data_IF_652856631363
#
_entry.id   IF_652856631363
#
_cell.length_a   1.000
_cell.length_b   1.000
_cell.length_c   1.000
_cell.angle_alpha   90.00
_cell.angle_beta   90.00
_cell.angle_gamma   90.00
#
_symmetry.space_group_name_H-M   'P 1'
#
loop_
_entity.id
_entity.type
_entity.pdbx_description
1 polymer ?
#
# COMPACT_ATOMS: atom_id res chain seq x y z
N UNK A 1 8.40 -10.59 -7.62
CA UNK A 1 9.28 -10.84 -8.87
C UNK A 1 7.60 -10.44 -9.76
N UNK A 2 7.81 -9.72 -10.38
CA UNK A 2 6.32 -8.58 -11.13
C UNK A 2 6.35 -8.88 -13.08
N UNK A 3 5.37 -9.63 -13.60
CA UNK A 3 4.76 -9.70 -14.78
C UNK A 3 3.94 -8.56 -15.63
N UNK A 4 4.45 -8.19 -16.41
CA UNK A 4 3.89 -7.45 -17.18
C UNK A 4 3.08 -8.06 -18.78
N UNK A 5 2.00 -7.67 -18.97
CA UNK A 5 1.18 -7.85 -20.26
C UNK A 5 1.84 -7.55 -21.63
N UNK A 6 2.89 -6.50 -21.58
CA UNK A 6 3.82 -5.96 -22.82
C UNK A 6 4.87 -7.65 -23.16
N UNK A 7 4.91 -8.65 -22.16
CA UNK A 7 5.74 -9.66 -22.41
C UNK A 7 5.09 -10.49 -23.22
N UNK A 8 4.85 -10.89 -24.41
CA UNK A 8 4.02 -11.29 -25.71
C UNK A 8 4.29 -12.68 -25.70
N UNK A 9 5.69 -12.97 -25.05
CA UNK A 9 6.50 -14.61 -25.52
C UNK A 9 5.92 -15.59 -23.95
N UNK A 10 5.90 -14.89 -23.00
CA UNK A 10 5.25 -15.72 -21.60
C UNK A 10 3.79 -15.69 -21.88
N UNK A 11 3.96 -17.27 -22.12
CA UNK A 11 1.97 -17.63 -21.00
C UNK A 11 1.86 -17.10 -19.49
N UNK A 12 2.90 -16.96 -19.07
CA UNK A 12 2.28 -16.60 -17.58
C UNK A 12 2.23 -15.20 -17.76
N UNK A 13 2.52 -14.15 -18.47
CA UNK A 13 2.51 -12.86 -18.61
C UNK A 13 0.56 -12.51 -18.41
N UNK A 14 0.15 -11.49 -17.45
CA UNK A 14 -1.17 -11.22 -17.21
C UNK A 14 -1.63 -10.33 -18.38
N UNK A 15 -3.03 -10.27 -18.84
CA UNK A 15 -3.90 -10.06 -20.45
C UNK A 15 -3.58 -8.01 -19.83
N UNK A 16 -3.67 -8.19 -18.89
CA UNK A 16 -3.75 -6.17 -18.88
C UNK A 16 -2.54 -5.61 -17.59
N UNK A 17 -2.48 -4.59 -17.63
CA UNK A 17 -1.20 -4.06 -16.44
C UNK A 17 -0.05 -4.51 -16.00
N UNK A 18 0.31 -4.85 -14.81
CA UNK A 18 1.12 -5.32 -14.29
C UNK A 18 0.53 -6.58 -12.97
N UNK A 19 1.66 -7.69 -12.93
CA UNK A 19 1.07 -8.46 -11.63
C UNK A 19 1.99 -9.14 -10.50
N UNK A 20 2.02 -8.90 -9.59
CA UNK A 20 2.87 -9.19 -8.37
C UNK A 20 3.15 -10.75 -8.55
N UNK A 21 3.98 -11.40 -8.94
CA UNK A 21 4.00 -12.81 -9.07
C UNK A 21 4.63 -13.72 -7.54
N UNK A 22 4.90 -12.98 -6.89
CA UNK A 22 5.62 -13.51 -5.43
C UNK A 22 7.34 -13.36 -5.62
N UNK A 23 7.47 -14.34 -4.43
CA UNK A 23 8.94 -14.39 -3.99
C UNK A 23 9.87 -15.63 -4.99
N UNK A 24 11.20 -14.73 -5.60
CA UNK A 24 11.79 -15.79 -6.46
C UNK A 24 13.32 -15.96 -5.80
N UNK A 25 13.86 -17.18 -6.03
CA UNK A 25 15.61 -17.03 -5.86
C UNK A 25 16.14 -17.12 -6.63
N UNK A 26 17.58 -17.12 -7.01
CA UNK A 26 18.62 -17.18 -8.06
C UNK A 26 19.41 -18.14 -7.53
N UNK A 27 19.18 -19.57 -8.56
CA UNK A 27 19.67 -21.06 -8.20
C UNK A 27 21.38 -20.86 -8.76
N UNK A 28 21.31 -20.28 -10.06
CA UNK A 28 22.29 -20.47 -10.75
C UNK A 28 22.24 -19.21 -11.75
N UNK A 29 23.76 -18.91 -12.03
CA UNK A 29 23.63 -17.54 -12.80
C UNK A 29 24.79 -18.48 -13.79
N UNK A 30 24.97 -17.66 -15.24
CA UNK A 30 25.90 -17.82 -16.30
C UNK A 30 26.11 -16.80 -17.25
N UNK A 31 27.16 -16.76 -17.82
CA UNK A 31 27.10 -15.73 -19.45
C UNK A 31 26.89 -16.82 -20.85
N UNK A 32 26.74 -16.31 -21.69
CA UNK A 32 26.46 -17.11 -23.36
C UNK A 32 26.58 -15.90 -23.91
N UNK A 33 27.21 -16.19 -25.00
CA UNK A 33 26.85 -15.18 -26.63
C UNK A 33 25.61 -15.45 -26.72
N UNK A 34 24.87 -13.84 -26.99
CA UNK A 34 23.65 -13.69 -27.44
C UNK A 34 23.44 -14.13 -29.04
N UNK A 35 22.21 -13.81 -29.04
CA UNK A 35 22.09 -14.10 -30.96
C UNK A 35 22.74 -12.73 -31.80
N UNK A 36 22.80 -11.94 -31.24
CA UNK A 36 23.74 -10.84 -31.87
C UNK A 36 25.45 -10.77 -31.78
N UNK A 37 26.03 -11.72 -30.96
CA UNK A 37 27.14 -12.13 -30.74
C UNK A 37 27.50 -11.09 -29.62
N UNK A 38 26.77 -10.81 -28.73
CA UNK A 38 27.30 -9.88 -27.53
C UNK A 38 27.06 -11.15 -26.31
N UNK A 39 27.80 -11.04 -25.05
CA UNK A 39 28.03 -11.60 -24.33
C UNK A 39 26.71 -11.07 -23.08
N UNK A 40 25.83 -12.11 -22.93
CA UNK A 40 24.42 -11.82 -22.45
C UNK A 40 24.59 -12.55 -20.80
N UNK A 41 24.47 -12.16 -19.49
CA UNK A 41 24.19 -12.64 -18.46
C UNK A 41 22.93 -13.32 -18.25
N UNK A 42 22.51 -14.64 -17.69
CA UNK A 42 21.54 -15.27 -17.59
C UNK A 42 20.77 -15.69 -16.21
N UNK A 43 20.26 -15.84 -15.62
CA UNK A 43 19.60 -16.35 -13.95
C UNK A 43 18.62 -17.29 -14.39
N UNK A 44 18.81 -18.35 -13.33
CA UNK A 44 17.55 -19.43 -13.80
C UNK A 44 17.14 -18.47 -12.13
N UNK A 45 15.87 -18.15 -12.16
CA UNK A 45 14.94 -17.50 -10.99
C UNK A 45 14.09 -19.06 -10.98
N UNK A 46 13.73 -19.21 -9.55
CA UNK A 46 12.86 -20.52 -8.89
C UNK A 46 12.31 -19.57 -7.93
N UNK A 47 10.83 -19.75 -8.32
CA UNK A 47 9.84 -18.82 -7.46
C UNK A 47 9.67 -20.04 -5.83
N UNK A 48 9.78 -19.09 -4.94
CA UNK A 48 9.89 -19.84 -3.52
C UNK A 48 8.73 -18.72 -2.38
N UNK A 49 7.65 -18.75 -2.76
CA UNK A 49 6.47 -18.20 -2.04
C UNK A 49 5.43 -19.30 -1.06
N UNK A 50 4.94 -18.71 -0.27
CA UNK A 50 3.55 -18.86 0.29
C UNK A 50 2.77 -18.85 0.08
N UNK A 51 2.42 -18.20 -0.30
CA UNK A 51 0.97 -17.63 -1.31
C UNK A 51 1.12 -18.60 -2.72
N UNK A 52 0.29 -19.20 -2.90
CA UNK A 52 0.09 -19.86 -4.37
C UNK A 52 0.04 -18.89 -5.58
N UNK A 53 0.37 -19.58 -7.03
CA UNK A 53 0.88 -19.15 -7.70
C UNK A 53 0.12 -18.33 -8.80
N UNK A 54 -0.31 -17.57 -8.75
CA UNK A 54 -1.73 -16.62 -9.38
C UNK A 54 -2.11 -17.16 -11.16
N UNK A 55 -1.23 -17.87 -11.17
CA UNK A 55 -2.12 -19.24 -12.50
C UNK A 55 -1.93 -20.72 -12.31
N UNK A 56 -1.89 -20.99 -10.62
CA UNK A 56 -2.41 -22.31 -10.32
C UNK A 56 -3.53 -22.01 -9.62
N UNK A 57 -4.29 -23.31 -9.42
CA UNK A 57 -5.20 -23.38 -8.42
C UNK A 57 -5.42 -24.32 -7.12
N UNK A 58 -3.76 -23.99 -6.75
CA UNK A 58 -3.42 -24.33 -5.28
C UNK A 58 -3.60 -23.88 -4.46
N UNK A 59 -3.98 -24.65 -3.40
CA UNK A 59 -3.92 -24.02 -1.76
C UNK A 59 -2.94 -23.49 -0.95
N UNK A 60 -1.70 -24.09 -1.82
CA UNK A 60 -0.67 -24.05 -0.83
C UNK A 60 0.82 -23.00 -1.74
N UNK A 61 1.52 -22.50 -1.45
CA UNK A 61 2.28 -21.79 -1.96
C UNK A 61 3.53 -22.80 -2.55
N UNK A 62 4.50 -22.50 -2.94
CA UNK A 62 5.31 -23.22 -3.58
C UNK A 62 6.15 -23.96 -2.31
N UNK A 63 6.54 -25.39 -3.00
CA UNK A 63 7.87 -25.94 -2.60
C UNK A 63 8.94 -26.54 -3.01
N UNK A 64 9.91 -26.80 -2.69
CA UNK A 64 11.06 -27.58 -2.72
C UNK A 64 11.38 -28.09 -4.43
N UNK A 65 11.39 -28.15 -4.97
CA UNK A 65 11.50 -29.38 -6.61
C UNK A 65 12.60 -29.14 -7.19
N UNK A 66 12.49 -30.28 -7.91
CA UNK A 66 13.97 -30.46 -8.72
C UNK A 66 14.38 -29.54 -9.75
N UNK A 67 15.50 -28.74 -10.02
CA UNK A 67 15.89 -28.23 -10.90
C UNK A 67 15.76 -28.42 -12.50
N UNK A 68 14.81 -27.89 -13.46
CA UNK A 68 15.48 -28.21 -14.37
C UNK A 68 16.44 -28.63 -15.24
N UNK A 69 16.84 -29.69 -16.12
CA UNK A 69 18.11 -29.66 -16.88
C UNK A 69 18.56 -28.53 -18.06
N UNK A 70 18.92 -27.44 -17.94
CA UNK A 70 19.20 -26.52 -19.06
C UNK A 70 19.87 -26.88 -19.99
N UNK A 71 19.62 -27.32 -20.97
CA UNK A 71 20.92 -27.39 -22.49
C UNK A 71 21.62 -26.38 -22.43
N UNK A 72 21.13 -25.00 -22.30
CA UNK A 72 21.95 -23.94 -22.39
C UNK A 72 23.11 -23.89 -21.63
N UNK A 73 23.32 -24.50 -20.30
CA UNK A 73 24.38 -24.79 -20.01
C UNK A 73 26.18 -25.55 -20.32
N UNK A 74 25.11 -26.00 -21.67
CA UNK A 74 26.66 -26.54 -22.52
C UNK A 74 27.77 -25.64 -23.18
N UNK A 75 26.78 -24.55 -23.54
CA UNK A 75 27.71 -23.62 -24.02
C UNK A 75 28.10 -22.21 -23.18
N UNK A 76 27.39 -22.45 -21.61
CA UNK A 76 27.85 -20.99 -20.92
C UNK A 76 29.24 -21.15 -20.88
N UNK A 77 29.73 -19.81 -20.11
CA UNK A 77 30.94 -19.20 -19.45
C UNK A 77 30.36 -18.69 -18.33
N UNK A 78 31.27 -18.73 -17.14
CA UNK A 78 31.37 -17.92 -15.89
C UNK A 78 29.95 -18.68 -15.14
N UNK A 79 29.82 -20.37 -15.45
CA UNK A 79 28.47 -20.44 -14.36
C UNK A 79 28.67 -20.81 -12.84
N UNK A 80 28.26 -20.05 -12.34
CA UNK A 80 28.49 -20.19 -10.80
C UNK A 80 27.29 -20.24 -10.45
N UNK A 81 26.75 -21.52 -9.33
CA UNK A 81 25.96 -21.94 -8.27
C UNK A 81 26.23 -21.43 -6.82
N UNK A 82 25.37 -21.40 -6.31
CA UNK A 82 24.79 -21.50 -5.15
C UNK A 82 25.36 -22.53 -3.88
N UNK A 83 26.47 -22.55 -3.72
CA UNK A 83 26.90 -23.23 -2.45
C UNK A 83 26.60 -23.08 -0.78
N UNK A 84 26.21 -22.24 -0.35
CA UNK A 84 25.74 -21.39 0.68
C UNK A 84 24.23 -21.78 0.98
N UNK A 85 24.06 -22.27 2.27
CA UNK A 85 22.73 -22.58 2.84
C UNK A 85 21.78 -20.91 2.32
N UNK A 86 21.14 -20.98 1.37
CA UNK A 86 19.83 -19.79 1.24
C UNK A 86 19.51 -19.27 2.85
N UNK A 87 18.91 -17.94 2.92
CA UNK A 87 18.62 -16.69 3.84
C UNK A 87 17.24 -17.13 3.75
N UNK A 88 16.78 -17.01 2.81
CA UNK A 88 15.64 -17.81 2.74
C UNK A 88 15.07 -19.29 2.47
N UNK A 89 14.71 -20.02 2.85
CA UNK A 89 14.22 -21.37 2.62
C UNK A 89 13.22 -22.21 2.87
N UNK A 90 13.01 -23.24 2.46
CA UNK A 90 11.87 -24.04 3.15
C UNK A 90 11.79 -24.68 4.28
N UNK A 91 10.92 -24.74 4.94
CA UNK A 91 10.72 -24.98 6.42
C UNK A 91 10.18 -26.41 6.12
N UNK A 92 10.75 -27.45 6.68
CA UNK A 92 10.39 -29.11 6.35
C UNK A 92 8.68 -28.43 7.93
N UNK A 93 9.31 -28.54 8.92
CA UNK A 93 8.73 -28.58 10.31
C UNK A 93 7.13 -27.57 9.81
N UNK A 94 7.18 -26.42 9.55
CA UNK A 94 6.46 -25.47 9.20
C UNK A 94 5.54 -25.58 8.31
N UNK A 95 6.14 -26.37 6.92
CA UNK A 95 5.83 -26.63 5.56
C UNK A 95 5.83 -24.81 4.76
N UNK A 96 6.26 -24.19 5.18
CA UNK A 96 6.60 -22.91 5.02
C UNK A 96 8.02 -22.29 4.71
N UNK A 97 7.59 -21.40 3.46
CA UNK A 97 9.18 -20.85 3.24
C UNK A 97 9.48 -19.40 4.32
N UNK A 98 10.79 -19.71 5.33
CA UNK A 98 11.02 -18.67 6.12
C UNK A 98 12.62 -18.51 6.37
N UNK A 99 12.77 -17.22 6.65
CA UNK A 99 14.03 -16.78 7.03
C UNK A 99 14.90 -17.52 7.79
N UNK A 100 15.77 -18.29 7.01
CA UNK A 100 16.62 -19.71 7.91
C UNK A 100 18.04 -19.01 8.54
N UNK A 101 18.35 -17.48 8.15
CA UNK A 101 19.37 -17.02 8.38
C UNK A 101 19.02 -15.34 8.71
N UNK A 102 19.01 -14.96 9.97
CA UNK A 102 19.22 -13.62 10.57
C UNK A 102 18.73 -12.96 9.18
N UNK A 103 17.85 -11.57 8.40
CA UNK A 103 18.16 -11.09 7.15
C UNK A 103 19.27 -9.77 7.33
N UNK A 104 20.22 -9.76 6.26
CA UNK A 104 21.30 -8.91 6.59
C UNK A 104 21.05 -7.58 7.21
N UNK A 105 21.91 -7.18 7.95
CA UNK A 105 21.57 -5.08 8.79
C UNK A 105 21.56 -4.87 7.26
N UNK A 106 20.59 -3.23 7.57
CA UNK A 106 20.49 -2.53 6.32
C UNK A 106 21.49 -1.80 6.40
N UNK A 107 22.32 -1.59 4.84
CA UNK A 107 23.09 -0.44 5.02
C UNK A 107 23.42 0.67 5.33
N UNK A 108 21.91 0.93 5.99
CA UNK A 108 21.85 2.31 6.57
C UNK A 108 22.52 2.25 8.06
N UNK A 109 23.68 2.78 8.07
CA UNK A 109 24.31 2.94 9.60
C UNK A 109 22.88 2.98 10.31
N UNK A 110 23.01 2.16 11.32
CA UNK A 110 21.82 3.06 12.46
C UNK A 110 22.33 3.82 13.09
N UNK A 111 22.37 5.07 13.06
CA UNK A 111 22.51 5.87 13.62
C UNK A 111 22.04 5.72 15.25
N UNK A 112 22.13 6.43 16.40
CA UNK A 112 21.29 6.29 17.52
C UNK A 112 20.29 7.02 17.68
N UNK A 113 20.14 7.85 16.39
CA UNK A 113 18.88 8.26 16.03
C UNK A 113 17.57 7.03 15.77
N UNK A 114 18.17 5.96 14.85
CA UNK A 114 17.14 4.92 13.97
C UNK A 114 17.21 3.84 14.58
N UNK A 115 17.63 3.77 15.93
CA UNK A 115 17.26 2.88 17.23
C UNK A 115 16.41 3.59 18.35
N UNK A 116 16.61 5.01 18.79
CA UNK A 116 15.13 5.54 18.80
C UNK A 116 14.04 5.83 18.10
N UNK A 117 14.29 5.53 16.31
CA UNK A 117 13.22 5.48 15.46
C UNK A 117 12.83 4.05 14.80
N UNK A 118 13.24 3.12 15.27
CA UNK A 118 12.77 1.84 15.46
C UNK A 118 12.29 1.67 16.66
N UNK A 119 12.68 2.00 18.12
CA UNK A 119 11.86 1.66 19.13
C UNK A 119 10.50 3.26 19.11
N UNK A 120 10.56 4.34 18.51
CA UNK A 120 9.26 5.34 18.40
C UNK A 120 8.23 4.52 17.18
N UNK A 121 8.77 3.81 15.86
CA UNK A 121 7.93 3.17 15.29
C UNK A 121 7.44 2.22 15.81
N UNK A 122 7.94 1.17 17.08
CA UNK A 122 7.68 0.15 17.54
C UNK A 122 6.76 0.68 18.28
N UNK A 123 7.08 1.98 19.13
CA UNK A 123 6.19 2.59 20.02
C UNK A 123 5.06 3.12 19.71
N UNK A 124 5.06 3.64 18.51
CA UNK A 124 3.61 4.65 17.59
C UNK A 124 2.63 3.39 16.68
N UNK A 125 3.44 1.89 16.19
CA UNK A 125 2.83 1.22 16.26
C UNK A 125 1.69 0.50 17.82
N UNK A 126 2.79 0.26 18.63
CA UNK A 126 1.82 0.21 19.84
C UNK A 126 0.56 0.98 20.11
N UNK A 127 1.44 2.29 20.15
CA UNK A 127 0.81 3.28 20.45
C UNK A 127 -0.98 3.62 19.37
N UNK A 128 -0.99 3.28 18.03
CA UNK A 128 -1.74 3.32 16.82
C UNK A 128 -2.68 2.48 17.38
N UNK A 129 -1.99 1.36 18.14
CA UNK A 129 -3.09 0.01 18.85
C UNK A 129 -3.74 0.63 19.89
N UNK A 130 -3.15 1.59 20.13
CA UNK A 130 -4.01 2.03 21.93
C UNK A 130 -4.93 3.19 21.77
N UNK A 131 -4.91 4.20 19.95
CA UNK A 131 -5.80 5.32 19.95
C UNK A 131 -7.09 4.63 20.00
N UNK A 132 -7.85 5.34 20.38
CA UNK A 132 -9.35 4.73 19.62
C UNK A 132 -10.27 5.09 18.63
N UNK A 133 -10.12 4.94 18.04
CA UNK A 133 -11.38 4.64 16.49
C UNK A 133 -11.45 5.60 16.01
N UNK A 134 -11.92 6.33 17.16
CA UNK A 134 -11.99 8.39 16.78
C UNK A 134 -10.83 8.61 15.83
N UNK A 135 -9.73 8.86 17.31
CA UNK A 135 -8.29 9.34 16.92
C UNK A 135 -7.74 8.86 15.65
N UNK A 136 -7.89 7.14 15.29
CA UNK A 136 -7.18 6.65 13.99
C UNK A 136 -7.78 7.28 12.91
N UNK A 137 -9.67 7.88 12.99
CA UNK A 137 -10.21 8.15 11.87
C UNK A 137 -9.54 9.97 11.61
N UNK A 138 -9.26 10.62 12.57
CA UNK A 138 -8.69 11.55 12.48
C UNK A 138 -7.45 11.50 11.75
N UNK A 139 -6.74 10.88 12.30
CA UNK A 139 -5.56 11.05 11.73
C UNK A 139 -4.75 10.44 10.23
N UNK A 140 -5.55 9.63 9.54
CA UNK A 140 -5.78 9.03 8.90
C UNK A 140 -6.91 9.65 7.74
N UNK A 141 -7.77 10.01 8.27
CA UNK A 141 -8.76 10.48 6.98
C UNK A 141 -9.50 11.76 7.60
N UNK A 142 -8.48 12.16 7.89
CA UNK A 142 -8.91 14.22 8.68
C UNK A 142 -8.53 14.75 7.35
N UNK A 143 -9.67 15.94 7.33
CA UNK A 143 -9.41 17.03 6.05
C UNK A 143 -9.07 17.94 6.34
N UNK A 144 -7.57 18.38 5.87
CA UNK A 144 -6.85 19.39 5.72
C UNK A 144 -7.30 21.04 5.69
N UNK A 145 -9.36 21.36 5.79
CA UNK A 145 -9.53 22.24 5.95
C UNK A 145 -10.33 22.17 7.49
N UNK A 146 -11.03 21.40 7.69
CA UNK A 146 -11.90 21.61 9.05
C UNK A 146 -11.26 20.30 9.86
N UNK A 147 -10.12 19.71 9.50
CA UNK A 147 -9.30 19.19 10.62
C UNK A 147 -10.35 18.20 11.22
N UNK A 148 -11.68 17.95 10.58
CA UNK A 148 -12.37 16.34 10.81
C UNK A 148 -12.60 15.73 10.23
N UNK A 149 -12.63 14.30 10.50
CA UNK A 149 -13.07 13.55 9.46
C UNK A 149 -13.44 13.56 8.13
N UNK A 150 -13.33 13.22 7.33
CA UNK A 150 -14.14 14.10 5.86
C UNK A 150 -15.23 13.31 5.76
N UNK A 151 -16.22 14.08 5.50
CA UNK A 151 -17.71 14.00 5.15
C UNK A 151 -17.40 14.19 3.32
N UNK A 152 -18.18 13.27 2.54
CA UNK A 152 -18.10 13.72 0.67
C UNK A 152 -16.56 13.97 0.10
N UNK A 153 -15.60 12.79 0.73
CA UNK A 153 -14.43 13.29 0.38
C UNK A 153 -13.97 13.32 -1.09
N UNK A 154 -13.20 14.18 -1.25
CA UNK A 154 -12.78 14.58 -2.40
C UNK A 154 -11.07 14.31 -2.59
N UNK A 155 -10.22 13.62 -3.63
CA UNK A 155 -9.24 13.53 -3.94
C UNK A 155 -9.13 14.06 -4.81
N UNK A 156 -7.97 15.50 -4.87
CA UNK A 156 -7.27 16.18 -5.51
C UNK A 156 -6.52 15.32 -6.67
N UNK A 157 -6.14 16.16 -7.63
CA UNK A 157 -4.53 15.78 -8.76
C UNK A 157 -3.78 15.22 -8.36
N UNK A 158 -3.17 16.54 -6.83
CA UNK A 158 -2.05 16.61 -5.88
C UNK A 158 -2.49 15.74 -4.84
N UNK A 159 -3.28 14.46 -4.60
CA UNK A 159 -3.47 13.96 -3.86
C UNK A 159 -3.60 14.43 -2.47
N UNK A 160 -4.13 15.60 -2.00
CA UNK A 160 -4.89 16.01 -0.85
C UNK A 160 -6.09 15.87 -0.86
N UNK A 161 -6.66 15.46 0.27
CA UNK A 161 -8.04 14.50 0.51
C UNK A 161 -8.92 16.26 1.42
N UNK A 162 -10.00 16.36 1.31
CA UNK A 162 -10.58 17.32 1.63
C UNK A 162 -12.03 16.91 1.65
N UNK A 163 -12.95 17.44 2.68
CA UNK A 163 -14.52 17.57 2.76
C UNK A 163 -15.09 18.25 1.17
N UNK A 164 -16.18 17.66 0.58
CA UNK A 164 -16.57 18.23 -0.53
C UNK A 164 -17.17 19.73 -0.21
N UNK A 165 -17.65 19.78 0.75
CA UNK A 165 -17.82 21.34 0.95
C UNK A 165 -16.95 21.81 1.86
N UNK A 166 -16.18 21.68 2.07
CA UNK A 166 -15.23 22.53 2.49
C UNK A 166 -14.42 22.77 1.44
N UNK A 167 -13.82 22.07 0.21
CA UNK A 167 -13.62 22.58 -1.27
C UNK A 167 -14.15 23.12 -1.96
N UNK A 168 -15.61 23.30 -2.13
CA UNK A 168 -15.92 24.08 -2.51
C UNK A 168 -16.37 25.54 -2.17
N UNK A 169 -16.50 24.98 -1.04
CA UNK A 169 -15.96 27.03 -0.04
C UNK A 169 -15.11 27.69 0.06
N UNK A 170 -13.79 27.01 -0.27
CA UNK A 170 -12.89 27.14 -0.57
C UNK A 170 -12.45 28.16 -2.10
N UNK A 171 -13.41 28.07 -2.69
CA UNK A 171 -13.49 28.18 -3.93
C UNK A 171 -14.60 29.31 -4.46
N UNK A 172 -15.44 29.08 -3.87
CA UNK A 172 -16.89 30.09 -3.72
C UNK A 172 -16.30 31.39 -3.98
N UNK A 173 -16.94 32.43 -5.17
CA UNK A 173 -16.12 33.38 -5.56
C UNK A 173 -15.28 33.73 -6.75
N UNK A 174 -14.26 32.61 -6.74
CA UNK A 174 -13.15 32.40 -7.84
C UNK A 174 -13.77 31.94 -8.77
N UNK A 175 -14.15 32.32 -9.94
CA UNK A 175 -13.69 32.05 -11.85
C UNK A 175 -12.89 31.61 -12.43
N UNK A 176 -12.90 30.52 -12.56
CA UNK A 176 -11.80 29.50 -13.63
C UNK A 176 -11.26 30.53 -15.10
N UNK A 177 -12.42 31.87 -15.54
CA UNK A 177 -11.61 32.83 -16.68
C UNK A 177 -11.84 34.15 -16.15
N UNK A 178 -11.01 34.71 -16.52
CA UNK A 178 -10.61 36.42 -16.84
C UNK A 178 -11.13 36.88 -17.93
N UNK A 179 -12.07 37.69 -17.48
CA UNK A 179 -12.07 38.74 -19.34
C UNK A 179 -11.25 39.57 -19.18
N UNK A 180 -10.39 39.84 -20.38
CA UNK A 180 -9.70 41.25 -20.36
C UNK A 180 -10.60 42.27 -21.60
N UNK A 181 -10.85 42.80 -21.39
CA UNK A 181 -12.01 43.58 -21.84
C UNK A 181 -11.00 45.37 -21.62
N UNK A 182 -9.88 45.49 -22.75
CA UNK A 182 -9.83 47.19 -22.73
C UNK A 182 -9.94 47.92 -24.21
N UNK A 183 -11.14 48.50 -23.88
CA UNK A 183 -11.44 49.51 -24.51
C UNK A 183 -11.90 49.13 -26.66
N UNK A 184 -12.77 48.44 -26.54
CA UNK A 184 -13.37 47.74 -27.75
C UNK A 184 -12.52 46.91 -28.77
N UNK A 185 -11.82 46.36 -28.34
CA UNK A 185 -11.09 44.92 -28.36
C UNK A 185 -11.32 43.78 -27.66
N UNK A 186 -12.37 42.72 -28.48
CA UNK A 186 -12.33 41.52 -27.48
C UNK A 186 -10.99 40.83 -27.23
N UNK A 187 -10.37 40.81 -26.28
CA UNK A 187 -9.41 39.88 -26.28
C UNK A 187 -9.44 38.18 -25.67
N UNK A 188 -8.60 37.48 -26.07
CA UNK A 188 -8.94 35.81 -25.71
C UNK A 188 -9.20 35.75 -24.32
N UNK A 189 -9.98 35.53 -23.75
CA UNK A 189 -10.06 35.00 -22.28
C UNK A 189 -8.78 33.87 -21.54
N UNK A 190 -8.55 34.68 -20.65
CA UNK A 190 -7.73 33.65 -20.03
C UNK A 190 -8.20 32.90 -18.88
N UNK A 191 -7.36 31.82 -18.74
CA UNK A 191 -8.19 30.84 -17.12
C UNK A 191 -6.77 31.51 -16.11
N UNK A 192 -7.53 31.34 -15.15
CA UNK A 192 -7.29 31.78 -13.76
C UNK A 192 -6.89 30.62 -13.65
N UNK A 193 -5.18 30.63 -12.68
CA UNK A 193 -4.98 29.43 -11.95
C UNK A 193 -5.26 29.85 -10.40
N UNK A 194 -6.15 28.18 -10.01
CA UNK A 194 -6.74 27.95 -8.97
C UNK A 194 -6.05 26.78 -8.17
N UNK A 195 -5.56 27.92 -7.41
CA UNK A 195 -4.65 26.46 -6.74
C UNK A 195 -4.89 25.84 -5.82
N UNK A 196 -4.32 24.63 -5.59
CA UNK A 196 -4.91 23.80 -4.03
C UNK A 196 -4.77 24.04 -2.74
N UNK A 197 -5.70 24.11 -1.86
CA UNK A 197 -6.08 24.71 -0.87
C UNK A 197 -4.26 24.55 0.49
N UNK A 198 -3.40 23.50 0.26
CA UNK A 198 -2.44 22.75 0.77
C UNK A 198 -1.36 22.78 0.22
N UNK A 199 -1.31 22.84 -1.30
CA UNK A 199 -0.14 22.78 -2.30
C UNK A 199 -0.10 24.42 -3.22
N UNK A 200 1.24 24.06 -3.85
CA UNK A 200 1.26 25.19 -5.44
C UNK A 200 0.33 25.13 -6.22
N UNK A 201 -0.20 23.33 -6.73
CA UNK A 201 -0.63 22.77 -7.59
C UNK A 201 -1.85 23.33 -7.89
N UNK A 202 -1.85 23.81 -9.29
CA UNK A 202 -3.50 24.24 -10.38
C UNK A 202 -4.32 22.88 -10.42
N UNK A 203 -5.25 23.36 -9.83
CA UNK A 203 -6.35 22.36 -10.00
C UNK A 203 -7.97 23.47 -10.74
N UNK A 204 -7.44 24.48 -11.27
CA UNK A 204 -8.59 24.96 -12.41
C UNK A 204 -9.36 24.12 -13.13
N UNK A 205 -8.72 22.84 -14.05
CA UNK A 205 -9.55 22.02 -14.79
C UNK A 205 -10.23 21.12 -13.60
N UNK A 206 -9.83 20.37 -12.85
CA UNK A 206 -10.71 19.71 -11.77
C UNK A 206 -11.48 20.28 -11.24
N UNK A 207 -12.07 21.51 -10.89
CA UNK A 207 -13.29 22.37 -10.23
C UNK A 207 -14.14 22.26 -11.01
N UNK A 208 -14.14 21.95 -12.33
CA UNK A 208 -14.92 21.89 -13.10
C UNK A 208 -15.97 20.49 -12.96
N UNK A 209 -14.92 19.16 -12.49
CA UNK A 209 -16.04 18.08 -12.02
C UNK A 209 -15.70 17.44 -11.24
N UNK A 210 -16.23 18.34 -9.96
CA UNK A 210 -15.64 17.73 -8.73
C UNK A 210 -16.25 16.41 -8.48
N UNK A 211 -15.67 15.21 -8.30
CA UNK A 211 -16.02 13.81 -8.48
C UNK A 211 -15.52 13.63 -6.67
N UNK A 212 -16.69 12.93 -5.98
CA UNK A 212 -15.98 12.55 -4.88
C UNK A 212 -15.79 11.15 -4.44
N UNK A 213 -14.77 11.12 -3.68
CA UNK A 213 -14.03 9.53 -3.70
C UNK A 213 -14.76 8.82 -3.06
N UNK A 214 -15.65 7.64 -3.47
CA UNK A 214 -16.67 6.90 -3.42
C UNK A 214 -15.98 5.57 -2.27
N UNK A 215 -15.03 5.20 -2.88
CA UNK A 215 -14.06 4.08 -2.08
C UNK A 215 -13.53 4.59 -0.90
N UNK A 216 -13.03 5.98 -0.76
CA UNK A 216 -12.47 6.56 0.72
C UNK A 216 -13.69 6.69 1.66
N UNK A 217 -15.17 7.38 0.93
CA UNK A 217 -15.87 7.43 1.91
C UNK A 217 -16.45 5.93 2.34
N UNK A 218 -16.46 5.09 1.57
CA UNK A 218 -16.96 3.61 1.94
C UNK A 218 -16.04 2.92 2.94
N UNK A 219 -14.51 3.19 3.23
CA UNK A 219 -13.38 3.30 4.33
C UNK A 219 -14.14 3.49 5.23
N UNK A 220 -14.07 4.91 5.00
CA UNK A 220 -14.79 5.69 6.38
C UNK A 220 -15.46 5.19 7.28
N UNK A 221 -16.64 5.33 6.43
CA UNK A 221 -17.92 4.69 7.17
C UNK A 221 -18.00 3.14 7.39
N UNK A 222 -17.39 2.37 7.12
CA UNK A 222 -17.26 1.06 7.45
C UNK A 222 -16.08 0.94 8.42
N UNK A 223 -15.27 1.85 8.77
CA UNK A 223 -14.70 2.24 10.07
C UNK A 223 -15.27 2.74 11.01
N UNK A 224 -16.40 3.69 11.06
CA UNK A 224 -17.14 4.53 11.81
C UNK A 224 -17.88 3.54 12.36
N UNK A 225 -18.58 2.33 11.45
CA UNK A 225 -19.56 1.42 11.88
C UNK A 225 -19.14 0.39 13.21
N UNK A 226 -17.84 0.01 12.61
CA UNK A 226 -17.40 -0.99 13.42
C UNK A 226 -16.78 -0.37 15.08
N UNK A 227 -16.48 1.06 15.05
CA UNK A 227 -16.97 2.08 15.89
C UNK A 227 -17.72 1.96 16.78
N UNK A 228 -18.62 1.90 16.65
CA UNK A 228 -20.10 2.17 17.04
C UNK A 228 -20.62 0.75 17.34
N UNK A 229 -20.48 -0.57 17.19
CA UNK A 229 -20.69 -1.67 17.68
C UNK A 229 -19.79 -2.03 18.90
N UNK A 230 -18.17 -1.29 18.69
CA UNK A 230 -17.20 -1.75 19.77
C UNK A 230 -18.07 -0.99 21.49
N UNK A 231 -18.95 -0.03 21.39
CA UNK A 231 -19.27 1.57 22.03
C UNK A 231 -20.40 1.24 22.61
N UNK A 232 -21.59 0.21 22.37
CA UNK A 232 -22.77 -0.20 23.28
C UNK A 232 -22.50 -0.75 24.11
N UNK A 233 -23.33 -0.73 25.57
CA UNK A 233 -22.65 -0.21 26.88
C UNK A 233 -22.87 -1.24 27.87
N UNK A 234 -22.22 -1.23 28.85
CA UNK A 234 -22.47 -1.88 29.69
C UNK A 234 -23.76 -1.88 30.66
N UNK A 235 -25.08 -2.58 30.45
CA UNK A 235 -26.29 -2.31 31.21
C UNK A 235 -25.92 -2.29 32.77
N UNK A 236 -26.92 -0.77 32.73
CA UNK A 236 -26.58 -0.72 34.73
C UNK A 236 -27.90 -1.80 35.06
N UNK A 237 -27.72 -2.95 36.01
CA UNK A 237 -28.64 -3.46 36.57
C UNK A 237 -28.92 -2.56 37.75
N UNK A 238 -30.17 -3.22 37.98
CA UNK A 238 -31.42 -2.23 39.25
C UNK A 238 -30.89 -2.58 40.20
N UNK A 239 -30.42 -1.55 41.09
CA UNK A 239 -30.26 -1.60 42.91
C UNK A 239 -32.19 -1.85 42.79
N UNK A 240 -32.10 -3.32 43.75
CA UNK A 240 -33.47 -3.11 44.46
C UNK A 240 -33.34 -4.09 45.53
N UNK A 241 -33.45 -3.80 46.69
CA UNK A 241 -33.16 -4.75 48.11
C UNK A 241 -33.94 -5.79 48.30
N UNK A 242 -33.81 -6.39 49.36
CA UNK A 242 -34.37 -7.07 50.47
C UNK A 242 -33.70 -7.64 51.43
N UNK A 243 -34.01 -6.90 52.67
CA UNK A 243 -33.73 -7.02 53.90
C UNK A 243 -34.06 -8.55 54.44
N UNK A 244 -33.64 -9.39 55.40
CA UNK A 244 -33.01 -9.42 56.47
C UNK A 244 -33.10 -10.75 57.52
N UNK A 245 -32.37 -11.43 58.71
CA UNK A 245 -32.14 -11.78 59.44
C UNK A 245 -31.43 -12.25 59.92
N UNK A 246 -30.96 -12.13 61.43
CA UNK A 246 -30.58 -12.74 62.76
C UNK A 246 -30.60 -14.28 62.24
N UNK A 247 -29.14 -14.30 62.83
CA UNK A 247 -29.08 -15.04 64.54
C UNK A 247 -27.85 -14.79 65.30
N UNK A 248 -28.08 -14.82 66.46
CA UNK A 248 -26.89 -14.41 67.39
C UNK A 248 -26.07 -15.83 67.80
N UNK A 249 -24.75 -16.10 67.82
CA UNK A 249 -24.34 -17.14 68.48
C UNK A 249 -22.72 -17.06 69.18
#
# INVERSE_FOLDING_TARGET
>A
MCRSHKEKRSSYAPEKGVRYDGVYRIEKCWRKVGIQGFKVCRYLFVRCDNEPAPWTSDEHGDRPRPLPAISELKKATDIFERKESPLWDFDEEGSRWKWKKAPPPSKKPANAADLEEGKRTRKAIRHSRKLSTRERLLKEFGCLICQQVMSLPVTTPCAHNFCKSCFEAAFTGKTAIRERNKGGRTLRSQKNILNCPSCPTDISDFLQDLQVNRELMDVIESLKQKSEENEEPAEEEPMNGLEESTDLG
#
